data_IF_238674379191
#
_entry.id   IF_238674379191
#
_cell.length_a   1.000
_cell.length_b   1.000
_cell.length_c   1.000
_cell.angle_alpha   90.00
_cell.angle_beta   90.00
_cell.angle_gamma   90.00
#
_symmetry.space_group_name_H-M   'P 1'
#
loop_
_entity.id
_entity.type
_entity.pdbx_description
1 polymer ?
#
# COMPACT_ATOMS: atom_id res chain seq x y z
N UNK A 1 19.71 -1.80 31.21
CA UNK A 1 17.99 -1.45 31.02
C UNK A 1 18.11 -2.08 30.06
N UNK A 2 18.55 -1.64 28.62
CA UNK A 2 18.07 -2.62 26.92
C UNK A 2 18.18 -3.33 27.12
N UNK A 3 19.52 -4.40 28.07
CA UNK A 3 19.61 -6.00 27.57
C UNK A 3 18.44 -6.75 28.14
N UNK A 4 17.92 -6.16 29.29
CA UNK A 4 16.57 -6.88 30.36
C UNK A 4 15.61 -6.74 29.49
N UNK A 5 15.27 -5.98 28.73
CA UNK A 5 13.97 -5.60 27.82
C UNK A 5 14.08 -6.87 26.84
N UNK A 6 15.24 -7.17 26.36
CA UNK A 6 15.61 -7.59 25.22
C UNK A 6 15.37 -9.35 25.56
N UNK A 7 15.88 -9.82 26.78
CA UNK A 7 15.63 -11.03 27.57
C UNK A 7 14.13 -11.30 27.52
N UNK A 8 13.49 -10.38 27.72
CA UNK A 8 11.77 -10.53 28.64
C UNK A 8 11.46 -11.05 26.69
N UNK A 9 11.74 -9.86 26.10
CA UNK A 9 10.87 -10.04 24.59
C UNK A 9 11.43 -11.18 24.17
N UNK A 10 12.42 -12.23 24.24
CA UNK A 10 12.52 -13.40 23.47
C UNK A 10 11.86 -14.70 24.07
N UNK A 11 11.86 -14.29 25.67
CA UNK A 11 10.98 -15.61 26.48
C UNK A 11 9.12 -15.11 26.08
N UNK A 12 9.20 -13.80 26.14
CA UNK A 12 7.69 -13.80 25.22
C UNK A 12 7.03 -14.76 23.95
N UNK A 13 8.50 -14.20 22.98
CA UNK A 13 8.28 -15.18 22.00
C UNK A 13 8.25 -16.51 21.77
N UNK A 14 9.23 -17.34 22.95
CA UNK A 14 9.06 -18.50 23.05
C UNK A 14 8.01 -19.42 23.94
N UNK A 15 7.46 -18.50 24.94
CA UNK A 15 6.25 -18.72 25.33
C UNK A 15 4.68 -19.05 24.42
N UNK A 16 5.15 -18.15 23.70
CA UNK A 16 3.87 -18.20 22.81
C UNK A 16 4.01 -19.06 21.71
N UNK A 17 5.24 -19.42 21.13
CA UNK A 17 5.84 -20.46 20.26
C UNK A 17 5.07 -21.66 20.93
N UNK A 18 5.46 -22.04 22.17
CA UNK A 18 5.24 -23.07 23.26
C UNK A 18 3.45 -23.24 23.36
N UNK A 19 3.04 -22.42 23.35
CA UNK A 19 1.35 -22.14 23.24
C UNK A 19 0.68 -22.60 21.80
N UNK A 20 1.07 -21.94 20.95
CA UNK A 20 0.51 -22.33 19.67
C UNK A 20 1.34 -23.89 19.64
N UNK A 21 2.12 -24.54 19.78
CA UNK A 21 2.35 -25.74 19.96
C UNK A 21 1.88 -26.87 20.76
N UNK A 22 1.68 -26.42 21.82
CA UNK A 22 -0.03 -27.27 23.13
C UNK A 22 -0.91 -27.37 22.13
N UNK A 23 -1.20 -26.04 21.74
CA UNK A 23 -2.45 -25.96 20.78
C UNK A 23 -3.18 -26.67 19.47
N UNK A 24 -1.68 -26.84 18.62
CA UNK A 24 -1.38 -27.56 17.56
C UNK A 24 -1.41 -28.68 17.30
N UNK A 25 -0.49 -29.15 18.61
CA UNK A 25 -0.38 -30.99 18.64
C UNK A 25 -1.66 -31.30 19.42
N UNK A 26 -2.75 -30.61 20.29
CA UNK A 26 -3.89 -31.20 20.65
C UNK A 26 -4.81 -31.28 19.66
N UNK A 27 -4.80 -30.75 18.75
CA UNK A 27 -5.61 -30.49 17.71
C UNK A 27 -5.30 -31.76 16.95
N UNK A 28 -4.12 -31.77 16.62
CA UNK A 28 -3.74 -32.86 15.77
C UNK A 28 -3.84 -34.23 16.29
N UNK A 29 -3.54 -34.57 17.81
CA UNK A 29 -3.67 -35.30 18.40
C UNK A 29 -5.31 -36.36 18.30
N UNK A 30 -6.48 -35.35 18.30
CA UNK A 30 -7.51 -35.66 18.15
C UNK A 30 -8.08 -35.77 16.51
N UNK A 31 -7.53 -35.26 15.64
CA UNK A 31 -7.19 -35.62 14.18
C UNK A 31 -6.75 -37.10 13.68
N UNK A 32 -5.86 -37.18 14.23
CA UNK A 32 -5.18 -38.87 14.16
C UNK A 32 -6.14 -39.52 15.06
N UNK A 33 -6.53 -39.56 16.43
CA UNK A 33 -7.53 -39.89 16.91
C UNK A 33 -8.85 -40.96 16.24
N UNK A 34 -8.86 -40.01 15.67
CA UNK A 34 -10.38 -39.84 14.71
C UNK A 34 -10.44 -40.74 13.43
N UNK A 35 -9.27 -40.22 12.76
CA UNK A 35 -8.59 -40.88 11.76
C UNK A 35 -8.24 -42.53 12.01
N UNK A 36 -7.53 -43.12 13.10
CA UNK A 36 -7.36 -44.61 13.68
C UNK A 36 -8.72 -44.92 13.99
N UNK A 37 -10.05 -44.21 14.35
CA UNK A 37 -11.30 -45.27 14.58
C UNK A 37 -11.84 -45.24 13.53
N UNK A 38 -11.86 -44.07 12.28
CA UNK A 38 -12.39 -43.99 10.96
C UNK A 38 -11.65 -44.92 10.28
N UNK A 39 -10.78 -45.56 10.54
CA UNK A 39 -9.77 -46.91 9.65
C UNK A 39 -10.43 -48.17 9.90
N UNK A 40 -10.56 -48.33 11.31
CA UNK A 40 -10.90 -49.61 11.86
C UNK A 40 -11.94 -49.91 11.67
N UNK A 41 -13.20 -48.80 12.82
CA UNK A 41 -14.41 -49.08 12.48
C UNK A 41 -15.44 -49.09 11.17
N UNK A 42 -14.80 -48.01 10.43
CA UNK A 42 -15.73 -47.78 8.97
C UNK A 42 -14.96 -48.58 7.84
N UNK A 43 -13.78 -48.82 7.96
CA UNK A 43 -13.34 -49.08 6.76
C UNK A 43 -12.91 -50.73 7.23
N UNK A 44 -12.19 -51.24 7.73
CA UNK A 44 -11.72 -52.43 8.03
C UNK A 44 -12.91 -53.32 8.47
N UNK A 45 -13.09 -53.11 9.58
CA UNK A 45 -14.62 -53.85 9.93
C UNK A 45 -15.65 -53.76 9.29
N UNK A 46 -15.93 -52.40 8.24
CA UNK A 46 -16.80 -52.46 7.65
C UNK A 46 -17.01 -53.67 6.41
N UNK A 47 -15.78 -53.70 5.79
CA UNK A 47 -15.29 -54.65 4.56
C UNK A 47 -15.43 -56.22 4.99
N UNK A 48 -14.92 -56.18 6.02
CA UNK A 48 -14.66 -57.45 7.07
C UNK A 48 -16.12 -58.32 7.03
N UNK A 49 -17.10 -57.64 7.40
CA UNK A 49 -18.59 -57.73 7.56
C UNK A 49 -19.36 -57.63 6.19
N UNK A 50 -19.17 -57.14 5.10
CA UNK A 50 -19.54 -57.63 3.56
C UNK A 50 -18.97 -58.37 3.29
N UNK A 51 -17.29 -59.07 3.31
CA UNK A 51 -16.66 -60.38 3.34
C UNK A 51 -18.06 -61.30 3.88
N UNK A 52 -18.00 -61.36 5.20
CA UNK A 52 -18.25 -62.10 6.20
C UNK A 52 -19.82 -62.74 5.43
N UNK A 53 -20.53 -61.86 5.19
CA UNK A 53 -21.89 -62.16 4.53
C UNK A 53 -21.84 -62.44 3.08
N UNK A 54 -20.74 -62.45 2.09
CA UNK A 54 -20.57 -63.01 1.11
C UNK A 54 -20.44 -64.28 1.08
N UNK A 55 -19.24 -65.04 2.15
CA UNK A 55 -18.25 -66.00 2.50
C UNK A 55 -19.72 -66.82 3.42
N UNK A 56 -20.68 -66.32 4.43
CA UNK A 56 -21.50 -67.14 4.79
C UNK A 56 -22.62 -67.58 3.83
N UNK A 57 -22.69 -66.72 2.52
CA UNK A 57 -23.63 -67.50 1.18
C UNK A 57 -23.16 -68.61 0.09
N UNK A 58 -21.38 -68.75 0.27
CA UNK A 58 -20.85 -69.68 -0.90
C UNK A 58 -20.07 -70.75 0.17
N UNK A 59 -19.35 -69.57 1.04
CA UNK A 59 -18.39 -70.92 1.72
C UNK A 59 -18.58 -71.93 2.38
N UNK A 60 -20.02 -72.23 3.16
CA UNK A 60 -20.09 -73.51 3.65
C UNK A 60 -20.34 -74.55 2.35
N UNK A 61 -20.97 -74.57 1.30
CA UNK A 61 -21.08 -75.61 0.55
C UNK A 61 -19.85 -75.46 -0.04
N UNK A 62 -19.04 -74.91 -0.62
CA UNK A 62 -17.53 -75.08 -1.33
C UNK A 62 -16.41 -75.98 -0.12
N UNK A 63 -16.72 -75.75 1.17
CA UNK A 63 -15.90 -76.23 2.46
C UNK A 63 -16.24 -77.75 2.39
N UNK A 64 -18.00 -77.77 2.40
CA UNK A 64 -18.73 -79.08 2.70
C UNK A 64 -18.27 -80.00 1.09
N UNK A 65 -17.99 -79.60 0.55
CA UNK A 65 -17.67 -80.72 -0.70
C UNK A 65 -16.01 -81.31 -0.28
N UNK A 66 -15.67 -80.10 -0.32
CA UNK A 66 -14.20 -80.64 -0.25
C UNK A 66 -13.70 -81.69 0.92
N UNK A 67 -14.39 -81.48 2.09
CA UNK A 67 -14.48 -82.24 3.43
C UNK A 67 -15.18 -83.97 2.82
N UNK A 68 -16.18 -83.80 2.34
CA UNK A 68 -17.10 -85.20 1.39
C UNK A 68 -15.44 -85.74 0.73
N UNK A 69 -15.24 -84.97 -0.27
CA UNK A 69 -14.56 -85.58 -0.94
C UNK A 69 -13.03 -85.43 -0.74
N UNK A 70 -12.46 -85.46 0.55
CA UNK A 70 -11.33 -85.75 1.28
C UNK A 70 -10.59 -85.47 0.82
N UNK A 71 -10.48 -83.56 0.52
CA UNK A 71 -9.28 -82.58 -0.38
C UNK A 71 -8.93 -82.17 0.71
N UNK A 72 -8.24 -82.57 1.26
CA UNK A 72 -7.55 -81.19 2.54
C UNK A 72 -6.71 -80.21 1.98
N UNK A 73 -6.00 -80.25 0.85
CA UNK A 73 -5.38 -79.39 0.35
C UNK A 73 -6.14 -78.34 -0.13
N UNK A 74 -7.03 -78.51 -0.73
CA UNK A 74 -7.96 -77.33 -1.68
C UNK A 74 -8.94 -76.85 -0.44
N UNK A 75 -9.12 -77.65 1.00
CA UNK A 75 -10.14 -77.00 1.87
C UNK A 75 -8.79 -76.07 2.62
N UNK A 76 -7.54 -76.44 2.75
CA UNK A 76 -6.42 -75.22 3.06
C UNK A 76 -6.24 -74.01 2.48
N UNK A 77 -6.35 -74.37 1.18
CA UNK A 77 -6.04 -74.02 -0.37
C UNK A 77 -7.56 -72.21 -0.09
N UNK A 78 -8.51 -72.60 0.30
CA UNK A 78 -9.80 -71.84 0.14
C UNK A 78 -9.94 -70.85 1.51
N UNK A 79 -9.35 -71.67 3.01
CA UNK A 79 -9.18 -71.19 3.87
C UNK A 79 -7.82 -70.15 4.00
N UNK A 80 -7.06 -70.48 2.64
CA UNK A 80 -6.02 -69.60 3.22
C UNK A 80 -5.74 -68.25 2.20
N UNK A 81 -6.79 -68.13 1.07
CA UNK A 81 -7.30 -67.32 0.00
C UNK A 81 -7.88 -66.25 0.69
N UNK A 82 -8.05 -65.92 2.20
CA UNK A 82 -8.47 -64.61 2.62
C UNK A 82 -6.99 -63.75 2.95
N UNK A 83 -5.90 -64.54 2.24
CA UNK A 83 -4.01 -63.52 3.02
C UNK A 83 -4.49 -63.37 4.59
N UNK A 84 -5.06 -64.38 5.37
CA UNK A 84 -5.29 -63.97 6.53
C UNK A 84 -5.64 -62.25 7.26
N UNK A 85 -6.36 -61.89 6.53
CA UNK A 85 -7.16 -60.51 6.81
C UNK A 85 -7.82 -61.22 7.86
N UNK A 86 -8.70 -62.25 7.96
CA UNK A 86 -9.59 -62.40 9.35
C UNK A 86 -9.22 -64.03 9.39
N UNK A 87 -9.98 -64.37 10.64
CA UNK A 87 -9.54 -65.86 10.76
C UNK A 87 -10.78 -67.04 9.69
N UNK A 88 -10.62 -67.57 9.32
CA UNK A 88 -11.76 -69.00 8.82
C UNK A 88 -10.98 -70.17 9.80
N UNK A 89 -12.24 -70.83 10.26
CA UNK A 89 -11.26 -71.61 11.55
C UNK A 89 -12.91 -72.93 10.82
N UNK A 90 -12.02 -74.37 10.46
CA UNK A 90 -13.13 -75.22 10.27
C UNK A 90 -12.70 -76.25 11.49
N UNK A 91 -14.05 -76.82 11.85
CA UNK A 91 -14.12 -77.62 13.23
C UNK A 91 -14.73 -78.93 12.84
N UNK A 92 -14.82 -80.09 13.66
CA UNK A 92 -15.42 -81.23 13.53
C UNK A 92 -16.96 -80.90 13.81
N UNK A 93 -17.79 -82.03 13.67
CA UNK A 93 -19.01 -81.64 14.25
C UNK A 93 -19.26 -81.26 15.29
N UNK A 94 -18.61 -81.30 16.39
CA UNK A 94 -19.31 -81.03 18.08
C UNK A 94 -18.45 -79.71 17.99
N UNK A 95 -17.76 -79.07 17.35
CA UNK A 95 -16.93 -77.64 17.35
C UNK A 95 -15.97 -77.45 18.65
N UNK A 96 -15.67 -79.08 18.94
CA UNK A 96 -14.66 -78.72 19.66
C UNK A 96 -13.19 -78.89 19.25
N UNK A 97 -12.84 -79.53 18.03
CA UNK A 97 -11.56 -79.90 17.56
C UNK A 97 -11.23 -78.81 16.23
N UNK A 98 -10.44 -78.37 16.17
CA UNK A 98 -9.98 -77.47 14.66
C UNK A 98 -9.25 -78.28 13.97
N UNK A 99 -10.38 -78.82 12.79
CA UNK A 99 -9.82 -79.29 11.63
C UNK A 99 -8.77 -78.65 11.00
N UNK A 100 -9.00 -77.50 10.25
CA UNK A 100 -7.96 -76.56 9.28
C UNK A 100 -8.44 -74.91 9.96
N UNK A 101 -7.51 -74.22 9.58
CA UNK A 101 -7.75 -72.74 9.68
C UNK A 101 -7.00 -71.74 8.70
N UNK A 102 -7.62 -70.50 8.66
CA UNK A 102 -6.74 -69.63 7.48
C UNK A 102 -5.39 -69.38 8.20
N UNK A 103 -4.75 -69.34 6.67
CA UNK A 103 -3.02 -68.40 7.25
C UNK A 103 -2.00 -69.74 7.21
N UNK A 104 -0.98 -69.75 6.67
CA UNK A 104 0.63 -70.49 6.97
C UNK A 104 1.33 -70.29 8.51
N UNK A 105 1.30 -69.11 9.30
CA UNK A 105 1.57 -68.84 10.27
C UNK A 105 0.63 -68.16 11.04
N UNK A 106 -0.63 -69.23 12.02
CA UNK A 106 -1.43 -68.53 12.29
C UNK A 106 -1.18 -66.97 13.88
N UNK A 107 0.10 -68.08 14.18
CA UNK A 107 0.74 -67.10 15.40
C UNK A 107 1.15 -65.64 15.24
N UNK A 108 1.33 -65.02 14.23
CA UNK A 108 1.32 -63.78 13.63
C UNK A 108 0.35 -62.91 13.26
N UNK A 109 -1.33 -63.37 13.00
CA UNK A 109 -2.01 -62.77 12.59
C UNK A 109 -2.75 -62.37 14.25
N UNK A 110 -3.70 -61.45 13.76
CA UNK A 110 -3.80 -60.66 14.86
C UNK A 110 -5.70 -61.09 15.53
N UNK A 111 -6.16 -62.07 13.96
CA UNK A 111 -7.71 -62.52 14.55
C UNK A 111 -6.80 -64.17 15.28
N UNK A 112 -5.62 -64.50 14.82
CA UNK A 112 -5.29 -66.02 15.70
C UNK A 112 -4.83 -65.85 16.94
N UNK A 113 -4.34 -64.39 17.65
CA UNK A 113 -4.15 -63.69 18.71
C UNK A 113 -5.89 -64.05 19.20
N UNK A 114 -6.80 -63.68 18.72
CA UNK A 114 -8.15 -63.49 19.30
C UNK A 114 -8.79 -65.09 19.39
N UNK A 115 -7.75 -66.04 18.78
CA UNK A 115 -8.22 -67.71 19.13
C UNK A 115 -8.17 -68.52 20.27
N UNK A 116 -9.51 -68.37 20.91
CA UNK A 116 -9.41 -69.00 22.26
C UNK A 116 -10.43 -70.01 22.09
N UNK A 117 -9.88 -71.65 21.88
CA UNK A 117 -10.83 -72.65 21.43
C UNK A 117 -11.99 -72.97 22.58
N UNK A 118 -11.39 -72.14 23.62
CA UNK A 118 -13.01 -72.03 24.72
C UNK A 118 -13.97 -70.83 24.42
N UNK A 119 -13.63 -70.13 23.47
CA UNK A 119 -14.11 -69.12 22.58
C UNK A 119 -14.78 -69.24 21.91
N UNK A 120 -14.65 -70.31 20.58
CA UNK A 120 -14.76 -70.68 19.63
C UNK A 120 -16.11 -70.16 19.46
N UNK A 121 -17.38 -70.91 20.01
CA UNK A 121 -18.47 -70.68 20.07
C UNK A 121 -19.24 -69.41 20.45
N UNK A 122 -18.73 -68.34 20.61
CA UNK A 122 -19.01 -67.03 20.51
C UNK A 122 -18.86 -66.72 18.99
N UNK A 123 -18.01 -66.91 18.01
CA UNK A 123 -18.01 -66.28 17.24
C UNK A 123 -19.18 -66.82 15.75
N UNK A 124 -19.90 -66.14 14.89
CA UNK A 124 -20.50 -66.53 14.29
C UNK A 124 -19.71 -67.60 13.37
N UNK A 125 -20.57 -68.72 12.90
CA UNK A 125 -20.35 -69.98 12.43
C UNK A 125 -21.40 -70.70 11.48
N UNK A 126 -21.31 -70.99 10.20
CA UNK A 126 -21.96 -71.63 9.14
C UNK A 126 -22.09 -73.13 9.32
N UNK A 127 -22.78 -73.69 9.56
CA UNK A 127 -22.87 -75.44 9.88
C UNK A 127 -22.17 -76.10 8.39
N UNK A 128 -21.33 -76.94 8.42
CA UNK A 128 -20.63 -77.80 7.00
C UNK A 128 -21.60 -78.97 7.11
N UNK A 129 -22.49 -79.42 6.04
CA UNK A 129 -23.69 -80.31 6.07
C UNK A 129 -22.97 -81.49 4.73
N UNK A 130 -23.63 -82.34 4.81
CA UNK A 130 -23.62 -83.82 4.13
C UNK A 130 -24.96 -84.17 3.44
N UNK A 131 -25.90 -83.64 2.54
CA UNK A 131 -25.13 -83.04 1.46
C UNK A 131 -25.14 -81.35 1.72
N UNK A 132 -24.01 -80.98 1.10
CA UNK A 132 -23.53 -79.93 1.41
C UNK A 132 -25.10 -78.67 1.51
N UNK A 133 -24.59 -77.73 2.01
CA UNK A 133 -26.43 -76.46 2.26
C UNK A 133 -26.37 -75.80 1.07
N UNK A 134 -27.66 -75.49 0.72
CA UNK A 134 -27.76 -75.01 -0.20
C UNK A 134 -27.96 -73.26 -0.41
N UNK A 135 -28.73 -73.15 0.94
CA UNK A 135 -29.30 -71.66 1.62
C UNK A 135 -27.95 -71.13 2.61
N UNK A 136 -27.87 -69.76 2.90
CA UNK A 136 -27.29 -68.86 3.94
C UNK A 136 -27.84 -69.29 5.42
N UNK A 137 -27.44 -69.61 6.08
CA UNK A 137 -28.03 -69.81 7.85
C UNK A 137 -28.06 -68.41 8.51
N UNK A 138 -26.95 -67.43 8.04
CA UNK A 138 -26.76 -66.08 8.26
C UNK A 138 -26.66 -65.20 7.39
N UNK A 139 -27.33 -63.68 7.78
CA UNK A 139 -26.57 -62.57 6.46
C UNK A 139 -26.53 -61.57 7.74
N UNK A 140 -26.02 -60.29 7.06
CA UNK A 140 -25.57 -59.24 7.72
C UNK A 140 -26.42 -58.31 7.16
N UNK A 141 -27.79 -57.40 7.95
CA UNK A 141 -28.56 -56.69 7.41
C UNK A 141 -27.89 -55.37 6.65
N UNK A 142 -26.50 -55.03 6.94
CA UNK A 142 -25.85 -54.19 5.96
C UNK A 142 -24.27 -53.94 6.56
N UNK A 143 -23.67 -53.59 5.55
CA UNK A 143 -22.27 -53.46 6.00
C UNK A 143 -21.92 -53.01 7.67
N UNK A 144 -22.80 -52.29 8.27
CA UNK A 144 -22.14 -51.79 9.49
C UNK A 144 -22.56 -52.29 10.46
N UNK A 145 -22.83 -53.24 10.55
CA UNK A 145 -23.54 -54.72 11.42
C UNK A 145 -22.54 -55.45 12.10
N UNK A 146 -22.60 -55.31 13.48
CA UNK A 146 -21.55 -56.07 14.13
C UNK A 146 -21.80 -57.52 14.58
N UNK A 147 -23.02 -57.74 14.36
CA UNK A 147 -23.61 -59.34 14.40
C UNK A 147 -24.33 -59.95 13.54
N UNK A 148 -24.30 -60.98 12.96
CA UNK A 148 -25.11 -61.62 12.00
C UNK A 148 -26.49 -61.72 12.49
N UNK A 149 -27.96 -61.92 11.61
CA UNK A 149 -29.09 -62.34 11.71
C UNK A 149 -29.22 -63.48 11.23
N UNK A 150 -30.18 -64.90 11.90
CA UNK A 150 -30.73 -65.91 11.14
C UNK A 150 -31.17 -65.96 10.15
N UNK A 151 -30.90 -66.29 9.42
CA UNK A 151 -32.11 -66.40 8.11
C UNK A 151 -33.59 -67.53 8.36
N UNK A 152 -34.37 -67.54 7.78
CA UNK A 152 -35.47 -68.26 8.08
C UNK A 152 -35.23 -69.71 7.12
N UNK A 153 -34.15 -69.89 6.46
CA UNK A 153 -33.83 -70.84 5.97
C UNK A 153 -33.01 -72.01 6.72
N UNK A 154 -33.74 -73.41 6.50
CA UNK A 154 -33.36 -74.56 6.95
C UNK A 154 -32.61 -75.77 5.81
N UNK A 155 -31.38 -75.92 5.76
CA UNK A 155 -30.95 -76.78 5.37
C UNK A 155 -30.84 -78.28 6.18
N UNK A 156 -30.96 -79.12 5.02
CA UNK A 156 -31.14 -80.63 6.26
C UNK A 156 -29.82 -81.24 5.79
N UNK A 157 -29.06 -82.22 6.10
CA UNK A 157 -28.32 -82.98 6.12
C UNK A 157 -27.48 -82.95 7.16
N UNK A 158 -26.51 -84.43 7.43
CA UNK A 158 -25.53 -84.50 8.74
C UNK A 158 -24.51 -83.78 8.51
N UNK A 159 -24.49 -83.02 9.85
CA UNK A 159 -23.54 -82.39 10.15
C UNK A 159 -22.03 -82.81 10.27
N UNK A 160 -21.30 -82.24 9.56
CA UNK A 160 -19.60 -82.93 9.31
C UNK A 160 -18.58 -81.71 9.47
N UNK A 161 -18.86 -80.73 9.98
CA UNK A 161 -18.43 -79.54 10.69
C UNK A 161 -18.81 -78.16 10.79
N UNK A 162 -18.05 -77.36 11.15
CA UNK A 162 -18.25 -75.88 11.31
C UNK A 162 -17.02 -75.12 10.80
N UNK A 163 -17.57 -73.55 10.27
CA UNK A 163 -17.29 -72.60 9.70
C UNK A 163 -17.22 -71.40 10.89
N UNK A 164 -15.88 -71.07 10.96
CA UNK A 164 -15.85 -70.02 12.19
C UNK A 164 -15.85 -68.69 11.59
N UNK A 165 -15.55 -67.63 11.63
CA UNK A 165 -15.73 -66.12 10.87
C UNK A 165 -15.03 -65.25 12.18
N UNK A 166 -13.65 -65.59 12.59
CA UNK A 166 -12.75 -64.97 13.65
C UNK A 166 -12.59 -63.51 13.34
N UNK A 167 -13.19 -62.43 13.62
CA UNK A 167 -12.26 -60.84 13.09
C UNK A 167 -10.83 -60.41 14.03
N UNK A 168 -9.77 -59.70 13.39
CA UNK A 168 -9.02 -59.38 14.28
C UNK A 168 -9.03 -58.73 14.85
N UNK A 169 -8.38 -58.87 16.30
CA UNK A 169 -8.18 -57.58 17.37
C UNK A 169 -7.91 -56.36 16.80
N UNK A 170 -8.97 -55.08 16.85
CA UNK A 170 -8.22 -54.38 16.90
C UNK A 170 -7.35 -53.22 17.72
N UNK A 171 -5.83 -53.06 17.35
CA UNK A 171 -5.18 -52.67 18.41
C UNK A 171 -5.30 -51.26 19.26
N UNK A 172 -5.00 -51.49 19.78
CA UNK A 172 -5.63 -49.90 21.27
C UNK A 172 -4.84 -49.22 19.90
N UNK A 173 -5.22 -47.53 20.67
CA UNK A 173 -5.25 -46.45 19.61
C UNK A 173 -3.40 -46.25 20.42
N UNK A 174 -3.17 -46.52 21.57
CA UNK A 174 -1.61 -46.03 21.99
C UNK A 174 -0.29 -47.16 21.39
N UNK A 175 -0.94 -48.54 21.29
CA UNK A 175 0.05 -49.41 20.42
C UNK A 175 0.41 -49.09 19.24
N UNK A 176 -0.92 -48.46 18.32
CA UNK A 176 -0.93 -48.25 16.93
C UNK A 176 0.06 -47.21 16.85
N UNK A 177 -0.25 -46.00 17.69
CA UNK A 177 0.72 -44.82 18.16
C UNK A 177 2.02 -45.27 18.05
N UNK A 178 2.35 -45.76 18.72
CA UNK A 178 3.85 -46.64 19.52
C UNK A 178 3.99 -47.21 17.91
N UNK A 179 3.91 -47.88 17.47
CA UNK A 179 4.11 -49.05 16.22
C UNK A 179 4.49 -47.64 15.62
N UNK A 180 3.33 -46.69 14.93
CA UNK A 180 3.39 -45.25 14.45
C UNK A 180 4.87 -44.83 14.58
N UNK A 181 5.06 -44.75 15.91
CA UNK A 181 6.24 -43.39 16.00
C UNK A 181 7.69 -44.18 15.87
N UNK A 182 7.81 -45.60 16.09
CA UNK A 182 8.98 -46.67 15.60
C UNK A 182 9.30 -46.56 14.16
N UNK A 183 7.88 -46.28 13.11
CA UNK A 183 8.44 -46.37 11.83
C UNK A 183 7.68 -45.45 11.00
N UNK A 184 7.41 -44.22 11.27
CA UNK A 184 6.58 -43.23 10.77
C UNK A 184 6.31 -43.26 9.23
N UNK A 185 7.26 -43.51 8.19
CA UNK A 185 7.34 -43.50 7.12
C UNK A 185 7.13 -45.07 6.17
N UNK A 186 6.53 -45.94 7.34
CA UNK A 186 5.91 -47.47 6.95
C UNK A 186 4.95 -47.16 5.50
N UNK A 187 5.32 -47.98 4.69
CA UNK A 187 3.87 -48.06 3.38
C UNK A 187 2.78 -48.08 3.87
N UNK A 188 2.30 -48.43 4.92
CA UNK A 188 1.07 -48.56 5.28
C UNK A 188 0.34 -47.72 5.64
N UNK A 189 -1.04 -47.20 4.40
CA UNK A 189 -1.79 -46.54 4.59
C UNK A 189 -2.41 -45.29 5.54
N UNK A 190 -2.44 -46.27 6.81
CA UNK A 190 -2.58 -45.67 8.35
C UNK A 190 -1.48 -44.87 8.80
N UNK A 191 -0.26 -45.53 8.13
CA UNK A 191 1.00 -44.56 9.08
C UNK A 191 1.00 -43.16 7.93
N UNK A 192 0.90 -43.46 6.40
CA UNK A 192 0.82 -41.89 6.08
C UNK A 192 0.31 -41.06 6.12
N UNK A 193 -1.60 -41.55 6.24
CA UNK A 193 -2.60 -40.52 7.03
C UNK A 193 -1.78 -39.91 8.24
N UNK A 194 -1.80 -40.43 9.25
CA UNK A 194 -1.05 -40.07 10.77
C UNK A 194 0.15 -39.10 10.42
N UNK A 195 1.21 -39.72 9.81
CA UNK A 195 2.62 -38.37 9.08
C UNK A 195 1.94 -37.17 8.29
N UNK A 196 0.83 -37.45 7.25
CA UNK A 196 0.42 -36.27 6.34
C UNK A 196 -0.26 -35.25 7.40
N UNK A 197 -0.72 -35.94 8.61
CA UNK A 197 -2.32 -35.50 9.51
C UNK A 197 -1.15 -34.53 10.67
N UNK A 198 0.00 -35.04 10.75
CA UNK A 198 0.89 -34.52 11.63
C UNK A 198 1.93 -33.35 10.77
N UNK A 199 2.23 -33.48 10.01
CA UNK A 199 2.52 -32.45 9.00
C UNK A 199 2.20 -31.35 9.26
N UNK A 200 1.03 -31.55 8.04
CA UNK A 200 -0.17 -30.60 8.11
C UNK A 200 -0.35 -29.60 9.31
N UNK A 201 -0.39 -30.21 10.40
CA UNK A 201 -0.94 -29.38 12.14
C UNK A 201 0.47 -28.57 12.28
N UNK A 202 1.74 -29.17 11.77
CA UNK A 202 2.93 -28.68 12.81
C UNK A 202 3.14 -27.45 11.86
N UNK A 203 2.83 -27.46 10.11
CA UNK A 203 3.33 -26.76 9.46
C UNK A 203 1.90 -25.71 9.54
N UNK A 204 0.50 -25.97 9.67
CA UNK A 204 0.17 -24.68 10.34
C UNK A 204 0.17 -23.93 11.55
N UNK A 205 0.76 -24.92 12.58
CA UNK A 205 1.07 -24.41 13.96
C UNK A 205 1.93 -23.30 13.82
N UNK A 206 3.22 -23.75 12.64
CA UNK A 206 4.38 -22.55 12.60
C UNK A 206 3.83 -21.19 11.16
N UNK A 207 2.84 -21.51 10.87
CA UNK A 207 1.79 -20.54 9.82
C UNK A 207 1.66 -19.84 10.73
N UNK A 208 1.03 -20.35 11.49
CA UNK A 208 -0.12 -19.40 12.35
C UNK A 208 1.03 -19.02 13.72
N UNK A 209 1.75 -19.22 14.19
CA UNK A 209 2.77 -18.52 15.24
C UNK A 209 3.51 -17.68 14.33
N UNK A 210 3.95 -17.41 13.00
CA UNK A 210 4.64 -16.63 12.64
C UNK A 210 3.75 -15.57 12.41
N UNK A 211 2.53 -15.92 11.56
CA UNK A 211 1.39 -14.56 11.37
C UNK A 211 1.26 -13.92 12.75
N UNK A 212 1.02 -14.56 13.31
CA UNK A 212 0.86 -13.49 15.06
C UNK A 212 1.87 -12.47 15.65
N UNK A 213 3.31 -13.18 15.21
CA UNK A 213 4.26 -12.49 15.68
C UNK A 213 4.91 -11.40 14.22
N UNK A 214 4.34 -11.49 12.97
CA UNK A 214 5.05 -10.81 12.34
C UNK A 214 3.26 -9.35 12.43
N UNK A 215 2.33 -9.74 13.06
CA UNK A 215 1.80 -8.68 13.47
C UNK A 215 2.01 -7.41 14.62
N UNK A 216 2.53 -8.38 15.47
CA UNK A 216 3.07 -7.97 16.65
C UNK A 216 4.15 -7.07 16.61
N UNK A 217 5.29 -7.68 15.58
CA UNK A 217 6.38 -7.15 14.89
C UNK A 217 6.30 -6.01 14.55
N UNK A 218 5.12 -5.75 13.00
CA UNK A 218 4.73 -4.23 12.57
C UNK A 218 4.22 -3.33 14.03
N UNK A 219 3.31 -3.75 14.84
CA UNK A 219 2.29 -2.80 15.54
C UNK A 219 3.53 -2.40 16.54
N UNK A 220 4.59 -3.25 17.06
CA UNK A 220 6.02 -2.37 17.28
C UNK A 220 6.97 -1.03 16.99
N UNK A 221 6.77 -1.65 15.46
CA UNK A 221 7.72 -0.65 14.91
C UNK A 221 6.75 0.41 14.63
N UNK A 222 5.47 0.64 14.48
CA UNK A 222 4.75 1.66 14.42
C UNK A 222 4.49 2.32 15.90
N UNK A 223 4.58 1.42 17.09
CA UNK A 223 4.95 2.47 18.54
C UNK A 223 6.31 2.88 18.12
N UNK A 224 7.33 2.28 18.30
CA UNK A 224 8.79 2.81 17.77
C UNK A 224 8.49 4.00 17.28
N UNK A 225 8.02 4.20 16.01
CA UNK A 225 7.73 5.61 14.88
C UNK A 225 7.17 6.56 15.90
N UNK A 226 6.12 6.48 16.13
CA UNK A 226 5.35 6.84 16.83
C UNK A 226 6.15 7.87 18.09
N UNK A 227 6.67 6.98 18.91
CA UNK A 227 7.85 7.48 19.94
C UNK A 227 8.50 8.71 19.47
N UNK A 228 9.56 8.37 18.28
CA UNK A 228 10.14 8.89 17.51
C UNK A 228 9.58 10.45 17.22
N UNK A 229 8.48 10.33 16.71
CA UNK A 229 7.97 11.72 16.04
C UNK A 229 7.58 12.78 17.15
N UNK A 230 6.81 12.03 18.66
CA UNK A 230 6.82 12.63 19.65
C UNK A 230 7.76 13.19 20.46
N UNK A 231 8.97 12.61 20.40
CA UNK A 231 10.33 13.52 20.48
C UNK A 231 10.79 14.70 19.70
N UNK A 232 10.51 14.21 18.45
CA UNK A 232 10.71 15.42 17.52
C UNK A 232 9.98 16.57 17.85
N UNK A 233 8.85 16.71 17.52
CA UNK A 233 7.66 17.20 18.20
C UNK A 233 7.91 18.24 19.19
N UNK A 234 8.69 17.47 20.35
CA UNK A 234 8.76 18.31 21.37
C UNK A 234 10.19 18.81 21.26
N UNK A 235 11.32 18.86 20.53
CA UNK A 235 12.29 19.04 20.04
C UNK A 235 11.83 20.31 18.93
N UNK A 236 10.79 20.27 18.55
CA UNK A 236 10.71 21.59 17.25
C UNK A 236 9.81 22.54 18.72
N UNK A 237 9.02 21.76 19.57
CA UNK A 237 8.21 22.72 20.07
C UNK A 237 9.39 23.90 21.39
N UNK A 238 10.22 23.03 21.67
CA UNK A 238 11.12 23.51 22.54
C UNK A 238 11.68 25.00 21.41
N UNK A 239 12.71 24.66 20.45
CA UNK A 239 13.17 25.25 19.79
C UNK A 239 12.06 26.84 19.22
N UNK A 240 10.90 26.37 18.70
CA UNK A 240 10.22 27.30 18.49
C UNK A 240 9.66 28.42 19.59
N UNK A 241 9.73 27.67 21.24
CA UNK A 241 9.32 27.95 22.30
C UNK A 241 10.72 29.40 22.30
N UNK A 242 12.22 28.98 22.14
CA UNK A 242 13.02 29.58 22.21
C UNK A 242 13.12 31.15 21.55
N UNK A 243 12.38 30.82 19.70
CA UNK A 243 13.01 31.39 19.51
C UNK A 243 12.01 32.77 19.55
N UNK A 244 10.81 32.39 19.81
CA UNK A 244 9.47 33.13 20.05
C UNK A 244 10.28 34.00 21.32
N UNK A 245 11.12 33.46 22.59
CA UNK A 245 11.67 34.54 23.40
C UNK A 245 12.08 35.38 23.26
N UNK A 246 13.68 34.79 22.35
CA UNK A 246 14.51 35.75 21.54
C UNK A 246 13.33 36.81 20.76
N UNK A 247 12.39 36.66 20.20
CA UNK A 247 11.46 37.73 19.40
C UNK A 247 11.34 39.07 20.45
N UNK A 248 10.32 38.16 21.00
CA UNK A 248 9.81 38.64 22.68
C UNK A 248 10.78 39.95 23.24
N UNK A 249 11.88 39.44 23.18
CA UNK A 249 13.28 40.40 24.01
C UNK A 249 13.29 41.64 22.80
N UNK A 250 13.57 40.84 21.33
CA UNK A 250 14.42 41.91 20.36
C UNK A 250 13.18 43.08 20.99
N UNK A 251 11.95 42.43 19.92
CA UNK A 251 10.69 43.94 20.75
C UNK A 251 10.59 44.60 22.11
N UNK A 252 10.94 44.16 22.68
CA UNK A 252 10.45 44.88 23.90
C UNK A 252 12.21 45.94 24.16
N UNK A 253 13.78 45.84 23.82
CA UNK A 253 14.60 46.46 23.30
C UNK A 253 14.13 47.49 22.66
N UNK A 254 13.42 47.15 21.44
CA UNK A 254 13.05 48.01 20.20
C UNK A 254 12.22 48.85 21.21
N UNK A 255 11.39 48.85 22.03
CA UNK A 255 9.86 49.56 22.33
C UNK A 255 10.73 50.39 23.35
N UNK A 256 12.10 49.78 24.13
CA UNK A 256 12.61 50.79 24.74
C UNK A 256 13.46 51.95 24.21
N UNK A 257 13.96 51.52 23.13
CA UNK A 257 14.76 52.60 22.15
C UNK A 257 13.64 53.46 22.05
N UNK A 258 12.63 53.09 21.03
CA UNK A 258 11.52 54.09 20.59
C UNK A 258 10.80 54.58 21.65
N UNK A 259 10.93 54.14 22.81
CA UNK A 259 10.13 54.78 24.15
C UNK A 259 11.40 56.14 24.39
N UNK A 260 12.67 55.61 24.42
CA UNK A 260 13.94 57.02 24.74
C UNK A 260 14.17 57.87 22.98
N UNK A 261 14.00 57.71 22.26
CA UNK A 261 13.67 58.79 20.83
C UNK A 261 12.16 59.31 21.42
N UNK A 262 11.16 59.11 22.07
CA UNK A 262 9.67 59.77 22.08
C UNK A 262 10.36 60.82 23.11
N UNK A 263 11.05 60.28 24.22
CA UNK A 263 11.71 61.33 25.63
C UNK A 263 12.26 62.29 24.94
N UNK A 264 13.46 61.98 23.55
CA UNK A 264 14.37 63.12 23.29
C UNK A 264 13.67 63.83 22.04
N UNK A 265 12.73 63.25 21.83
CA UNK A 265 11.85 64.15 20.42
C UNK A 265 10.60 65.42 21.61
N UNK A 266 10.51 64.96 22.31
CA UNK A 266 9.76 65.46 23.31
C UNK A 266 10.59 66.95 23.95
N UNK A 267 11.77 66.35 24.35
CA UNK A 267 13.08 67.23 25.10
C UNK A 267 12.95 68.36 24.29
N UNK A 268 13.48 67.97 22.83
CA UNK A 268 13.62 68.66 21.70
C UNK A 268 12.21 69.60 21.13
N UNK A 269 11.23 69.34 21.31
CA UNK A 269 9.90 70.14 20.98
C UNK A 269 9.78 71.11 22.52
N UNK A 270 10.11 70.45 23.55
CA UNK A 270 9.82 71.72 24.73
C UNK A 270 11.04 72.66 24.42
N UNK A 271 11.98 72.35 23.91
CA UNK A 271 13.24 73.35 23.96
C UNK A 271 13.23 74.15 22.73
N UNK A 272 12.94 73.68 21.67
CA UNK A 272 12.51 74.91 20.67
C UNK A 272 10.76 75.48 20.97
N UNK A 273 10.10 75.08 22.19
CA UNK A 273 8.85 75.65 22.52
C UNK A 273 9.85 76.80 23.19
N UNK A 274 10.37 76.53 24.48
CA UNK A 274 10.76 77.53 25.03
C UNK A 274 11.78 78.94 24.06
N UNK A 275 12.56 78.22 23.38
CA UNK A 275 13.17 79.04 22.15
C UNK A 275 12.49 80.04 21.51
N UNK A 276 10.93 79.58 21.04
CA UNK A 276 10.02 80.36 20.31
C UNK A 276 9.51 81.11 21.20
N UNK A 277 9.11 80.33 22.51
CA UNK A 277 8.73 81.99 23.89
C UNK A 277 9.75 82.96 23.65
N UNK A 278 11.05 82.66 23.42
CA UNK A 278 12.20 83.83 24.33
C UNK A 278 11.83 84.70 23.20
N UNK A 279 12.33 84.27 21.74
CA UNK A 279 12.38 84.78 19.95
C UNK A 279 10.82 85.70 20.26
N UNK A 280 9.42 85.05 21.02
CA UNK A 280 8.11 85.75 21.14
C UNK A 280 8.17 87.36 21.63
N UNK A 281 8.73 86.77 23.02
CA UNK A 281 8.81 88.12 24.17
C UNK A 281 9.89 88.45 23.11
N UNK A 282 11.22 88.34 22.73
CA UNK A 282 12.16 89.50 22.49
C UNK A 282 11.35 90.36 20.96
N UNK A 283 10.38 89.70 19.91
CA UNK A 283 10.10 90.67 18.95
C UNK A 283 8.89 91.11 19.60
N UNK A 284 8.00 90.88 21.33
CA UNK A 284 7.31 91.65 21.67
C UNK A 284 8.11 92.82 22.52
N UNK A 285 9.18 92.93 22.56
CA UNK A 285 10.09 94.06 23.23
C UNK A 285 10.65 94.63 22.54
N UNK A 286 11.06 94.68 21.29
CA UNK A 286 11.36 95.16 19.99
C UNK A 286 10.28 95.70 19.36
N UNK A 287 8.76 95.10 19.32
CA UNK A 287 7.77 95.62 19.29
C UNK A 287 6.97 97.08 19.90
N UNK A 288 7.53 96.71 21.11
CA UNK A 288 7.42 97.71 22.08
C UNK A 288 8.23 98.95 21.96
N UNK A 289 9.85 98.63 22.10
CA UNK A 289 10.95 99.73 21.60
C UNK A 289 10.55 100.29 20.17
N UNK A 290 9.86 99.95 19.42
CA UNK A 290 9.88 100.31 18.12
C UNK A 290 7.92 101.08 18.06
N UNK A 291 7.39 101.14 19.15
CA UNK A 291 5.71 101.67 18.92
C UNK A 291 5.55 103.04 19.44
N UNK A 292 6.62 103.63 19.27
CA UNK A 292 6.85 105.58 19.31
C UNK A 292 7.72 105.75 18.27
N UNK A 293 7.09 106.72 17.26
CA UNK A 293 6.06 106.83 16.45
C UNK A 293 6.46 106.60 15.02
N UNK A 294 5.65 105.47 14.31
CA UNK A 294 6.25 105.37 13.15
C UNK A 294 5.02 104.28 12.02
N UNK A 295 3.69 104.23 12.67
CA UNK A 295 3.11 103.41 12.25
C UNK A 295 2.02 103.97 11.48
N UNK A 296 2.02 105.54 11.56
CA UNK A 296 0.72 105.92 10.68
C UNK A 296 0.98 106.03 9.37
N UNK A 297 2.89 106.40 9.07
CA UNK A 297 3.09 107.21 8.00
C UNK A 297 3.05 105.79 6.61
N UNK A 298 3.10 104.26 6.99
CA UNK A 298 3.23 102.75 6.08
C UNK A 298 1.85 102.49 5.39
N UNK A 299 0.62 103.35 5.95
CA UNK A 299 -0.75 102.84 5.81
C UNK A 299 -1.12 103.90 4.68
N UNK A 300 -0.59 105.35 4.28
CA UNK A 300 -0.51 105.61 3.45
C UNK A 300 0.45 105.54 1.94
N UNK A 301 1.57 105.10 2.63
CA UNK A 301 2.43 104.24 1.27
C UNK A 301 1.98 103.44 0.61
N UNK A 302 1.26 102.82 1.32
CA UNK A 302 0.33 101.10 0.97
C UNK A 302 -0.43 101.42 -0.12
N UNK A 303 -1.36 102.34 0.22
CA UNK A 303 -2.32 102.54 -0.48
C UNK A 303 -1.86 103.87 -1.50
N UNK A 304 -0.99 104.41 -1.63
CA UNK A 304 -0.30 104.65 -2.79
C UNK A 304 0.77 103.56 -3.87
N UNK A 305 1.14 102.82 -3.21
CA UNK A 305 1.85 101.60 -3.81
C UNK A 305 0.59 100.89 -4.73
N UNK A 306 -0.22 100.28 -3.85
CA UNK A 306 -1.64 100.14 -4.70
C UNK A 306 -2.40 100.50 -5.56
N UNK A 307 -2.38 102.13 -5.78
CA UNK A 307 -2.94 102.91 -6.80
C UNK A 307 -2.08 102.78 -7.82
N UNK A 308 -0.17 103.26 -7.48
CA UNK A 308 0.81 103.10 -8.32
C UNK A 308 0.67 101.76 -9.22
N UNK A 309 0.46 100.51 -8.75
CA UNK A 309 0.58 99.08 -9.22
C UNK A 309 -0.79 98.63 -10.16
N UNK A 310 -2.15 99.57 -10.05
CA UNK A 310 -2.89 99.44 -10.75
C UNK A 310 -2.66 100.35 -11.97
N UNK A 311 -2.44 101.59 -11.78
CA UNK A 311 -2.10 102.43 -12.58
C UNK A 311 -0.69 101.11 -13.91
N UNK A 312 0.31 101.33 -13.45
CA UNK A 312 1.37 100.02 -13.65
C UNK A 312 0.78 99.29 -14.56
N UNK A 313 -0.29 98.23 -13.85
CA UNK A 313 -0.69 97.26 -14.62
C UNK A 313 -1.96 97.97 -15.88
N UNK A 314 -2.46 98.86 -15.83
CA UNK A 314 -3.48 98.86 -16.91
C UNK A 314 -2.10 99.53 -18.10
N UNK A 315 -0.73 100.32 -17.27
CA UNK A 315 -0.06 100.85 -18.84
C UNK A 315 0.53 99.41 -19.57
N UNK A 316 0.46 98.46 -18.37
CA UNK A 316 1.23 97.10 -19.11
C UNK A 316 0.02 96.27 -19.89
N UNK A 317 -1.42 96.25 -20.05
CA UNK A 317 -1.71 96.29 -20.94
C UNK A 317 -2.43 97.12 -22.20
N UNK A 318 -2.00 98.20 -22.01
CA UNK A 318 -1.73 99.08 -22.89
C UNK A 318 -0.49 98.72 -23.74
N UNK A 319 0.64 98.54 -23.38
CA UNK A 319 2.14 97.94 -23.57
C UNK A 319 1.91 96.55 -24.79
N UNK A 320 1.21 95.78 -23.78
CA UNK A 320 0.86 94.40 -24.78
C UNK A 320 -0.23 94.56 -25.78
N UNK A 321 -1.23 95.36 -25.85
CA UNK A 321 -1.88 96.14 -27.10
C UNK A 321 -1.10 96.45 -27.97
N UNK A 322 -0.19 97.12 -27.56
CA UNK A 322 0.68 98.15 -28.56
C UNK A 322 1.81 97.08 -29.48
N UNK A 323 1.89 96.24 -27.95
CA UNK A 323 2.98 94.82 -29.10
C UNK A 323 2.29 93.95 -30.05
N UNK A 324 1.03 93.56 -29.65
CA UNK A 324 0.68 92.97 -30.39
C UNK A 324 -0.20 93.59 -32.22
N UNK A 325 -0.19 95.04 -31.80
CA UNK A 325 -0.52 95.57 -32.90
C UNK A 325 0.60 96.08 -33.88
N UNK A 326 2.26 96.14 -32.87
CA UNK A 326 3.54 95.73 -33.43
C UNK A 326 3.91 94.26 -34.19
N UNK A 327 3.25 93.17 -33.86
CA UNK A 327 3.52 92.00 -34.14
C UNK A 327 2.52 91.95 -35.26
N UNK A 328 1.38 92.63 -35.71
CA UNK A 328 0.39 92.59 -37.06
C UNK A 328 1.38 93.29 -37.81
N UNK A 329 1.37 94.87 -37.63
CA UNK A 329 2.34 95.68 -38.38
C UNK A 329 3.67 94.63 -38.71
N UNK A 330 4.37 94.03 -37.89
CA UNK A 330 5.54 93.38 -38.10
C UNK A 330 5.47 92.13 -39.24
N UNK A 331 4.10 91.73 -38.86
CA UNK A 331 3.71 90.69 -39.83
C UNK A 331 3.69 91.14 -41.50
N UNK A 332 2.75 92.25 -40.70
CA UNK A 332 2.69 92.92 -42.59
C UNK A 332 3.66 93.83 -43.23
N UNK A 333 4.81 94.26 -42.30
CA UNK A 333 6.11 94.48 -42.86
C UNK A 333 6.65 93.11 -43.17
N UNK A 334 6.55 92.55 -43.10
CA UNK A 334 7.30 90.53 -43.17
C UNK A 334 7.12 90.34 -44.70
N UNK A 335 5.67 90.36 -44.83
CA UNK A 335 4.93 90.14 -46.16
C UNK A 335 5.06 91.18 -47.13
N UNK A 336 5.51 92.51 -46.75
CA UNK A 336 5.98 93.35 -47.38
C UNK A 336 7.53 92.81 -47.54
N UNK A 337 8.69 93.11 -46.55
CA UNK A 337 9.52 92.79 -46.89
C UNK A 337 10.06 91.28 -47.68
N UNK A 338 9.49 89.95 -47.63
CA UNK A 338 9.07 89.08 -48.74
C UNK A 338 8.60 89.84 -50.36
N UNK A 339 7.81 90.14 -50.17
CA UNK A 339 7.65 90.94 -51.57
C UNK A 339 8.78 92.10 -51.89
N UNK A 340 9.30 92.73 -51.12
CA UNK A 340 10.90 93.49 -51.41
C UNK A 340 11.86 93.12 -51.90
N UNK A 341 12.19 91.85 -51.31
CA UNK A 341 13.31 90.34 -51.58
C UNK A 341 12.64 90.06 -52.79
N UNK A 342 11.81 89.94 -53.13
CA UNK A 342 10.99 89.33 -54.39
C UNK A 342 11.30 90.20 -55.38
N UNK A 343 11.40 91.57 -55.46
CA UNK A 343 11.65 92.55 -56.36
C UNK A 343 13.69 93.18 -56.34
N UNK A 344 14.33 92.40 -55.64
CA UNK A 344 15.31 92.64 -55.30
C UNK A 344 16.74 91.87 -55.86
N UNK A 345 15.88 90.46 -55.89
CA UNK A 345 16.14 88.99 -56.43
C UNK A 345 16.18 89.26 -57.86
N UNK A 346 15.05 89.89 -58.44
CA UNK A 346 14.65 90.32 -59.94
C UNK A 346 15.57 91.68 -60.31
N UNK A 347 16.72 91.90 -59.48
CA UNK A 347 17.54 93.12 -59.86
C UNK A 347 18.96 92.77 -60.13
N UNK A 348 19.57 91.42 -59.58
CA UNK A 348 21.05 91.25 -59.01
C UNK A 348 21.64 90.07 -59.48
N UNK A 349 21.03 89.24 -60.81
CA UNK A 349 21.58 88.57 -61.36
C UNK A 349 21.32 87.89 -62.67
N UNK A 350 20.58 89.30 -63.33
CA UNK A 350 21.13 89.82 -64.97
C UNK A 350 21.94 90.10 -65.54
N UNK A 351 22.47 89.47 -64.51
CA UNK A 351 24.44 89.65 -64.15
C UNK A 351 24.98 88.54 -64.20
N UNK A 352 24.46 87.39 -64.35
CA UNK A 352 24.77 86.00 -64.91
C UNK A 352 23.67 85.32 -65.78
N UNK A 353 22.69 86.43 -66.33
CA UNK A 353 22.41 85.69 -68.09
C UNK A 353 23.59 86.09 -69.07
N UNK A 354 23.99 87.11 -68.81
CA UNK A 354 25.82 87.37 -69.62
C UNK A 354 26.79 86.62 -69.19
N UNK A 355 26.71 85.26 -68.06
CA UNK A 355 27.68 84.62 -68.41
C UNK A 355 27.16 83.25 -69.11
N UNK A 356 26.07 83.09 -69.51
CA UNK A 356 24.87 82.32 -70.03
C UNK A 356 25.33 82.40 -71.84
N UNK A 357 26.00 83.42 -72.01
CA UNK A 357 26.05 83.72 -73.34
C UNK A 357 27.23 82.62 -74.06
N UNK A 358 28.24 83.19 -72.97
CA UNK A 358 29.30 82.86 -73.80
C UNK A 358 29.41 81.04 -73.28
N UNK A 359 29.23 80.51 -72.46
CA UNK A 359 29.10 78.76 -72.50
C UNK A 359 28.19 78.45 -73.15
N UNK A 360 27.34 78.77 -73.79
CA UNK A 360 26.18 78.35 -74.79
C UNK A 360 26.85 78.91 -76.25
N UNK A 361 28.00 79.55 -76.32
CA UNK A 361 28.80 79.50 -77.51
C UNK A 361 30.07 78.33 -77.76
N UNK A 362 30.48 77.60 -77.02
CA UNK A 362 31.40 76.92 -76.54
C UNK A 362 30.84 75.27 -76.57
N UNK A 363 29.66 75.24 -75.81
CA UNK A 363 28.95 73.78 -75.71
C UNK A 363 27.91 73.53 -77.16
N UNK A 364 27.91 74.45 -78.09
CA UNK A 364 27.21 74.22 -79.46
C UNK A 364 28.18 73.60 -80.76
N UNK A 365 29.58 73.83 -80.23
CA UNK A 365 30.40 73.19 -81.15
C UNK A 365 31.13 72.09 -81.05
N UNK A 366 30.63 71.37 -79.61
CA UNK A 366 31.36 69.90 -79.72
C UNK A 366 30.42 68.74 -78.91
N UNK A 367 29.17 68.97 -78.96
CA UNK A 367 28.35 68.25 -78.72
C UNK A 367 27.11 67.70 -79.52
N UNK A 368 26.71 68.18 -80.60
CA UNK A 368 26.26 67.79 -81.91
C UNK A 368 26.54 66.33 -82.74
N UNK A 369 27.26 65.22 -81.40
CA UNK A 369 27.24 63.91 -82.17
C UNK A 369 26.88 62.75 -81.51
N UNK A 370 25.50 62.89 -81.83
CA UNK A 370 25.06 61.23 -81.14
C UNK A 370 25.44 60.41 -80.23
N UNK A 371 24.34 59.96 -79.00
CA UNK A 371 23.28 59.54 -79.70
C UNK A 371 23.76 58.14 -80.30
N UNK A 372 24.24 56.80 -79.92
CA UNK A 372 23.84 55.70 -80.34
C UNK A 372 24.16 54.50 -79.19
N UNK A 373 23.13 53.91 -78.56
CA UNK A 373 23.60 52.38 -77.76
C UNK A 373 23.26 53.10 -75.82
N UNK A 374 22.94 52.26 -75.36
CA UNK A 374 22.14 50.76 -75.00
C UNK A 374 21.36 50.95 -74.07
N UNK A 375 20.17 50.58 -73.61
CA UNK A 375 19.18 49.51 -73.79
C UNK A 375 19.41 48.61 -72.66
N UNK A 376 19.16 48.24 -71.23
CA UNK A 376 18.65 47.16 -70.68
C UNK A 376 19.91 47.11 -69.37
N UNK A 377 19.54 47.16 -68.30
CA UNK A 377 19.46 45.66 -67.82
C UNK A 377 19.77 45.40 -66.25
N UNK A 378 18.74 44.56 -65.57
CA UNK A 378 18.90 44.05 -64.05
C UNK A 378 19.19 44.42 -63.30
N UNK A 379 19.13 44.40 -61.84
CA UNK A 379 17.77 43.00 -60.85
C UNK A 379 18.26 43.19 -59.43
N UNK A 380 17.68 43.67 -58.85
CA UNK A 380 16.86 41.95 -58.05
C UNK A 380 17.92 41.41 -57.00
N UNK A 381 17.96 40.77 -55.79
CA UNK A 381 16.90 39.92 -55.42
C UNK A 381 17.60 39.92 -53.63
N UNK A 382 17.28 40.14 -52.76
CA UNK A 382 15.93 39.16 -52.03
C UNK A 382 16.67 38.00 -51.22
N UNK A 383 17.34 37.79 -49.87
CA UNK A 383 16.94 36.50 -49.23
C UNK A 383 17.43 36.33 -48.26
N UNK A 384 17.04 36.41 -46.81
CA UNK A 384 17.28 35.58 -45.56
C UNK A 384 16.64 34.36 -46.23
N UNK A 385 16.80 33.07 -45.17
CA UNK A 385 17.19 32.80 -43.99
C UNK A 385 17.96 31.62 -43.38
N UNK A 386 17.95 31.28 -42.09
CA UNK A 386 17.58 30.47 -40.94
C UNK A 386 18.60 29.57 -40.96
N UNK A 387 19.19 29.52 -39.23
CA UNK A 387 19.59 28.08 -38.94
C UNK A 387 20.21 27.34 -38.91
N UNK A 388 20.62 26.71 -37.23
CA UNK A 388 22.12 25.89 -36.57
C UNK A 388 23.09 25.49 -37.49
#
# INVERSE_FOLDING_TARGET
MVSSLKVNRIAQRLGRLALTGIVTCSIGAVAIFEGYKNYWDKTIFRVQTVDFNLLSHTLPTKLSYTIIQNQPEELQRTLNSNYSLFGLVVTDPSGQNIIAASGKNPRRSSWAIALNPKKLQSYPYDVLLDPPPLFSQWNYKNSRATEPTATNFTNKGRVIGRVYYVRGIKPSFQDDLWKWIRNPISESSRAKTYTVTILAWFAAGIAFWSICEYILYKKRVQEEEAIRRERELIEQKETLLLQLRQRINQIKVLQKQWEQERINSTSQAEELRSYNQQLQQETSQLRTMISVPAVTSLQTTQAELDKAKIEAESARQRQQQQQEQIQGLNQQLQVLQNKLAETKQQGALFESLQSQIEEIRTARSLAGATRKSEIKLKGAIANAPLSK
#
